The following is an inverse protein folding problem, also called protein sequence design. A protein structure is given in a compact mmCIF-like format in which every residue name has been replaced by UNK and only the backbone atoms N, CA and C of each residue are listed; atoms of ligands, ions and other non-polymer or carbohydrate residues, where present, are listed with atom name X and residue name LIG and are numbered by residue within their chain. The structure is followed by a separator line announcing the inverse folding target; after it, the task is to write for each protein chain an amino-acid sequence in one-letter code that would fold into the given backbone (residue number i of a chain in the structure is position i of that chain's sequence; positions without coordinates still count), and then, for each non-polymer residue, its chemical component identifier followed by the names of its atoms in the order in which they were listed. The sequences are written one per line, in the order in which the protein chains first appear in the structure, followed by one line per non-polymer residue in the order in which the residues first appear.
data_IF_150229306715
#
_entry.id   IF_150229306715
#
_cell.length_a   1.000
_cell.length_b   1.000
_cell.length_c   1.000
_cell.angle_alpha   90.00
_cell.angle_beta   90.00
_cell.angle_gamma   90.00
#
_symmetry.space_group_name_H-M   'P 1'
#
loop_
_entity.id
_entity.type
_entity.pdbx_description
1 polymer ?
#
# COMPACT_ATOMS: atom_id res chain seq x y z
N UNK A 1 -13.80 -6.76 -10.04
CA UNK A 1 -12.90 -7.87 -10.41
C UNK A 1 -11.55 -7.84 -11.27
N UNK A 2 -12.17 -7.52 -12.48
CA UNK A 2 -10.80 -7.32 -13.32
C UNK A 2 -9.72 -6.41 -13.04
N UNK A 3 -10.28 -5.07 -12.66
CA UNK A 3 -9.43 -3.82 -12.23
C UNK A 3 -8.30 -4.52 -11.45
N UNK A 4 -8.62 -5.08 -10.19
CA UNK A 4 -7.57 -5.22 -8.89
C UNK A 4 -6.84 -6.64 -9.52
N UNK A 5 -6.88 -7.28 -10.26
CA UNK A 5 -5.69 -8.57 -10.65
C UNK A 5 -4.83 -7.15 -11.60
N UNK A 6 -5.41 -6.62 -12.11
CA UNK A 6 -4.61 -5.66 -13.18
C UNK A 6 -3.74 -4.73 -12.39
N UNK A 7 -4.31 -4.15 -11.93
CA UNK A 7 -3.35 -3.57 -10.66
C UNK A 7 -2.34 -4.60 -10.44
N UNK A 8 -2.64 -5.26 -9.65
CA UNK A 8 -1.45 -6.77 -9.47
C UNK A 8 -0.47 -7.08 -10.71
N UNK A 9 -0.75 -7.06 -11.60
CA UNK A 9 -0.22 -7.08 -12.88
C UNK A 9 1.12 -6.22 -13.26
N UNK A 10 0.07 -4.94 -13.01
CA UNK A 10 1.23 -3.58 -13.35
C UNK A 10 1.70 -3.62 -12.19
N UNK A 11 1.82 -3.83 -10.68
CA UNK A 11 2.97 -3.92 -9.75
C UNK A 11 3.80 -4.89 -10.10
N UNK A 12 3.80 -5.73 -10.89
CA UNK A 12 4.86 -7.17 -10.79
C UNK A 12 5.74 -6.77 -12.47
N UNK A 13 5.05 -6.04 -13.49
CA UNK A 13 5.59 -5.46 -14.28
C UNK A 13 6.44 -4.21 -13.85
N UNK A 14 5.87 -3.62 -12.93
CA UNK A 14 6.80 -2.41 -12.01
C UNK A 14 8.05 -3.10 -11.32
N UNK A 15 7.83 -3.97 -10.41
CA UNK A 15 8.83 -4.37 -9.58
C UNK A 15 9.74 -4.93 -11.03
N UNK A 16 9.71 -5.81 -11.53
CA UNK A 16 10.14 -6.34 -12.58
C UNK A 16 11.10 -5.40 -13.18
N UNK A 17 10.97 -4.21 -13.69
CA UNK A 17 11.94 -3.22 -14.16
C UNK A 17 12.76 -2.64 -13.56
N UNK A 18 12.33 -2.63 -12.07
CA UNK A 18 13.56 -2.45 -10.74
C UNK A 18 14.51 -3.37 -10.62
N UNK A 19 14.04 -5.07 -10.77
CA UNK A 19 15.02 -6.07 -10.35
C UNK A 19 15.74 -6.66 -11.27
N UNK A 20 15.14 -6.07 -12.84
CA UNK A 20 15.92 -6.89 -13.71
C UNK A 20 16.16 -8.35 -14.10
N UNK A 21 16.65 -8.86 -13.18
CA UNK A 21 16.78 -10.38 -12.84
C UNK A 21 15.40 -11.06 -12.02
N UNK A 22 15.16 -12.19 -12.66
CA UNK A 22 13.98 -13.09 -12.11
C UNK A 22 12.83 -13.10 -12.89
N UNK A 23 12.35 -14.01 -12.94
CA UNK A 23 10.90 -14.32 -13.96
C UNK A 23 9.47 -13.77 -13.58
N UNK A 24 9.07 -13.46 -14.52
CA UNK A 24 7.78 -12.41 -14.11
C UNK A 24 6.73 -13.28 -13.98
N UNK A 25 6.49 -14.64 -13.84
CA UNK A 25 5.78 -15.89 -13.19
C UNK A 25 6.00 -15.76 -11.73
N UNK A 26 7.55 -15.92 -11.16
CA UNK A 26 7.56 -15.50 -9.47
C UNK A 26 7.51 -14.58 -9.14
N UNK A 27 7.60 -13.23 -9.91
CA UNK A 27 7.25 -12.07 -9.58
C UNK A 27 5.81 -11.69 -9.11
N UNK A 28 5.12 -12.58 -10.43
CA UNK A 28 3.24 -11.83 -10.24
C UNK A 28 2.65 -12.79 -8.88
N UNK A 29 3.16 -14.42 -9.06
CA UNK A 29 2.55 -15.00 -7.92
C UNK A 29 3.15 -14.41 -6.66
N UNK A 30 4.38 -14.07 -6.54
CA UNK A 30 4.98 -13.82 -5.17
C UNK A 30 4.60 -12.37 -4.45
N UNK A 31 3.60 -11.91 -5.63
CA UNK A 31 2.66 -10.39 -5.02
C UNK A 31 1.33 -11.50 -4.78
N UNK A 32 0.55 -12.12 -5.48
CA UNK A 32 -0.39 -12.76 -5.00
C UNK A 32 -0.52 -13.13 -3.69
N UNK A 33 0.60 -14.33 -3.68
CA UNK A 33 0.60 -14.86 -2.25
C UNK A 33 1.35 -13.69 -1.06
N UNK A 34 1.58 -12.99 -1.47
CA UNK A 34 1.94 -11.66 -0.45
C UNK A 34 0.51 -11.26 -0.06
N UNK A 35 -0.60 -10.77 -0.88
CA UNK A 35 -1.66 -9.83 -0.63
C UNK A 35 -2.51 -11.34 0.40
N UNK A 36 -2.51 -12.64 0.15
CA UNK A 36 -3.17 -13.37 0.72
C UNK A 36 -2.29 -13.84 2.31
N UNK A 37 -0.84 -13.55 2.06
CA UNK A 37 -0.48 -13.82 3.64
C UNK A 37 -0.86 -12.61 4.68
N UNK A 38 -0.77 -11.11 3.81
CA UNK A 38 -1.14 -10.25 4.78
C UNK A 38 -2.94 -10.19 5.69
N UNK A 39 -3.49 -11.33 5.16
CA UNK A 39 -4.86 -11.83 5.10
C UNK A 39 -4.66 -12.55 6.99
N UNK A 40 -3.59 -13.01 7.18
CA UNK A 40 -3.48 -14.03 8.23
C UNK A 40 -2.67 -12.74 8.99
N UNK A 41 -1.35 -12.80 8.70
CA UNK A 41 -0.04 -11.66 9.11
C UNK A 41 -0.09 -10.51 8.82
N UNK A 42 -0.84 -9.81 9.35
CA UNK A 42 -0.74 -8.23 9.06
C UNK A 42 0.90 -7.90 8.87
N UNK A 43 1.02 -7.60 7.56
CA UNK A 43 2.40 -6.70 6.39
C UNK A 43 3.67 -7.95 6.54
N UNK A 44 3.28 -9.03 6.49
CA UNK A 44 3.99 -10.42 6.37
C UNK A 44 4.35 -10.62 5.12
N UNK A 45 3.45 -10.42 4.14
CA UNK A 45 3.59 -10.06 2.59
C UNK A 45 4.64 -9.73 1.60
N UNK A 46 5.28 -8.38 2.73
CA UNK A 46 6.42 -7.67 2.26
C UNK A 46 7.97 -8.87 2.01
N UNK A 47 7.88 -9.01 3.14
CA UNK A 47 8.83 -10.05 3.53
C UNK A 47 8.79 -11.45 2.42
N UNK A 48 7.43 -12.29 2.56
CA UNK A 48 7.39 -13.20 1.91
C UNK A 48 7.34 -13.44 0.59
N UNK A 49 7.45 -11.75 -0.09
CA UNK A 49 7.31 -11.71 -1.72
C UNK A 49 8.76 -11.56 -1.70
N UNK A 50 9.55 -11.39 -1.03
CA UNK A 50 11.01 -11.24 -1.02
C UNK A 50 12.04 -12.94 -0.86
N UNK A 51 11.21 -13.55 -0.16
CA UNK A 51 11.50 -14.65 -0.12
C UNK A 51 11.04 -15.38 -1.13
N UNK A 52 10.00 -15.74 -1.50
CA UNK A 52 9.75 -16.50 -2.85
C UNK A 52 10.36 -16.21 -4.09
N UNK A 53 11.14 -15.05 -4.48
CA UNK A 53 11.42 -14.91 -5.32
C UNK A 53 13.18 -14.55 -5.03
N UNK A 54 13.65 -14.58 -3.69
CA UNK A 54 15.14 -15.80 -3.36
C UNK A 54 15.07 -17.08 -3.47
N UNK A 55 14.08 -17.24 -3.27
CA UNK A 55 13.88 -19.31 -3.73
C UNK A 55 13.65 -19.35 -5.06
N UNK A 56 13.21 -18.89 -5.82
CA UNK A 56 12.95 -19.50 -6.71
C UNK A 56 13.67 -18.86 -8.14
N UNK A 57 14.25 -17.77 -8.00
CA UNK A 57 15.36 -17.12 -8.42
C UNK A 57 16.41 -16.76 -8.31
N UNK A 58 16.88 -16.93 -7.15
CA UNK A 58 18.45 -16.67 -6.56
C UNK A 58 19.09 -15.67 -6.30
N UNK A 59 17.68 -14.60 -6.05
CA UNK A 59 18.11 -13.14 -6.15
C UNK A 59 18.34 -12.99 -4.74
N UNK A 60 19.44 -11.76 -4.15
CA UNK A 60 19.85 -11.23 -2.90
C UNK A 60 18.56 -10.50 -2.29
N UNK A 61 18.67 -11.40 -1.26
CA UNK A 61 17.12 -10.93 -0.21
C UNK A 61 17.49 -9.30 -0.07
N UNK A 62 18.48 -9.05 0.55
CA UNK A 62 18.75 -7.68 0.98
C UNK A 62 18.38 -6.34 0.15
N UNK A 63 18.98 -6.70 -1.37
CA UNK A 63 18.59 -6.08 -2.09
C UNK A 63 16.78 -6.10 -2.69
N UNK A 64 16.30 -7.49 -2.51
CA UNK A 64 14.74 -7.42 -2.81
C UNK A 64 14.31 -6.65 -1.81
N UNK A 65 14.14 -6.47 -0.23
CA UNK A 65 13.86 -5.79 0.36
C UNK A 65 14.16 -4.69 0.43
N UNK A 66 15.51 -3.55 -0.05
CA UNK A 66 15.33 -2.38 -0.25
C UNK A 66 14.39 -1.79 -1.73
N UNK A 67 14.36 -2.82 -2.33
CA UNK A 67 13.27 -2.34 -3.61
C UNK A 67 12.39 -2.34 -3.05
N UNK A 68 11.71 -3.33 -2.51
CA UNK A 68 10.53 -2.86 -1.92
C UNK A 68 10.10 -1.51 -1.02
N UNK A 69 10.87 -1.29 -0.20
CA UNK A 69 10.98 -0.17 0.18
C UNK A 69 11.07 0.84 -0.38
N UNK A 70 11.96 1.64 -1.60
CA UNK A 70 11.52 1.74 -2.53
C UNK A 70 10.08 2.36 -3.13
N UNK A 71 9.77 0.92 -3.21
CA UNK A 71 8.67 0.92 -4.06
C UNK A 71 7.26 1.65 -2.69
N UNK A 72 7.17 1.41 -1.59
CA UNK A 72 6.83 1.83 -0.56
C UNK A 72 6.90 3.00 -0.38
N UNK A 73 7.83 3.68 -0.52
CA UNK A 73 8.10 5.41 -0.78
C UNK A 73 7.14 5.98 -1.62
N UNK A 74 7.19 5.63 -3.27
CA UNK A 74 7.01 5.88 -4.23
C UNK A 74 5.28 5.43 -4.25
N UNK A 75 4.62 4.69 -3.95
CA UNK A 75 3.40 4.60 -3.32
C UNK A 75 2.73 5.34 -2.22
N UNK A 76 3.43 5.63 -1.39
CA UNK A 76 3.36 6.90 -0.40
C UNK A 76 3.51 8.11 -1.17
N UNK A 77 4.18 8.59 -1.85
CA UNK A 77 4.10 9.91 -3.02
C UNK A 77 3.11 10.05 -3.48
N UNK A 78 2.46 8.77 -4.48
CA UNK A 78 1.05 8.51 -5.03
C UNK A 78 -0.13 9.00 -4.13
N UNK A 79 0.03 8.01 -3.36
CA UNK A 79 -0.92 8.27 -2.12
C UNK A 79 -1.37 10.12 -1.60
N UNK A 80 -0.41 10.48 -1.35
CA UNK A 80 -0.24 12.23 -1.23
C UNK A 80 -0.76 12.86 -2.51
N UNK A 81 -0.06 12.53 -3.46
CA UNK A 81 -0.53 13.41 -5.10
C UNK A 81 -2.16 12.65 -4.88
N UNK A 82 -2.60 11.86 -4.81
CA UNK A 82 -4.15 11.48 -4.69
C UNK A 82 -4.77 12.23 -3.81
N UNK A 83 -4.55 12.33 -2.83
CA UNK A 83 -4.94 12.91 -1.58
C UNK A 83 -5.34 14.49 -1.34
N UNK A 84 -3.94 14.73 -2.06
CA UNK A 84 -3.95 16.52 -2.66
C UNK A 84 -5.00 16.99 -3.68
N UNK A 85 -5.31 15.89 -4.47
CA UNK A 85 -5.80 16.13 -5.77
C UNK A 85 -7.23 16.21 -5.32
N UNK A 86 -7.49 15.01 -4.66
CA UNK A 86 -9.16 15.46 -3.74
C UNK A 86 -9.26 16.33 -3.17
N UNK A 87 -8.62 16.64 -2.16
CA UNK A 87 -8.59 17.61 -1.11
C UNK A 87 -9.21 19.31 -1.92
N UNK A 88 -7.88 19.56 -2.62
CA UNK A 88 -8.30 20.02 -3.81
C UNK A 88 -9.49 20.50 -4.60
N UNK A 89 -9.58 19.29 -4.94
CA UNK A 89 -11.20 19.02 -5.90
C UNK A 89 -12.37 19.52 -5.32
N UNK A 90 -12.53 19.18 -3.47
CA UNK A 90 -13.31 18.77 -2.59
C UNK A 90 -13.37 19.78 -1.58
N UNK A 91 -12.49 20.82 -1.59
CA UNK A 91 -12.32 21.74 -0.27
C UNK A 91 -14.12 21.96 0.42
N UNK A 92 -15.25 21.77 -0.39
CA UNK A 92 -16.25 22.28 0.46
C UNK A 92 -16.87 20.72 1.28
N UNK A 93 -16.65 19.92 0.66
CA UNK A 93 -17.17 18.47 1.81
C UNK A 93 -15.27 18.51 2.50
N UNK A 94 -14.60 18.45 2.52
CA UNK A 94 -13.75 18.66 3.64
C UNK A 94 -13.88 19.54 4.92
N UNK A 95 -14.37 20.89 4.36
CA UNK A 95 -14.77 21.88 5.49
C UNK A 95 -15.82 21.81 6.43
N UNK A 96 -16.78 20.69 5.46
CA UNK A 96 -17.75 20.05 6.20
C UNK A 96 -17.45 19.31 6.99
N UNK A 97 -16.83 18.13 6.78
CA UNK A 97 -16.16 17.25 7.55
C UNK A 97 -15.55 17.73 8.91
N UNK A 98 -14.07 19.22 8.14
CA UNK A 98 -13.73 19.26 10.06
C UNK A 98 -15.14 19.66 10.89
N UNK A 99 -16.07 20.69 10.55
CA UNK A 99 -17.05 21.56 11.03
C UNK A 99 -17.55 20.36 11.73
N UNK A 100 -18.28 19.34 11.41
CA UNK A 100 -18.86 17.92 12.07
C UNK A 100 -17.88 17.25 12.88
N UNK A 101 -16.93 16.93 12.27
CA UNK A 101 -16.11 16.34 13.22
C UNK A 101 -15.27 16.95 14.66
N UNK A 102 -15.56 18.49 14.61
CA UNK A 102 -14.98 19.47 15.67
C UNK A 102 -13.41 18.98 15.21
N UNK A 103 -12.97 18.51 14.22
CA UNK A 103 -11.32 18.41 14.04
C UNK A 103 -11.37 20.22 13.24
N UNK A 104 -10.47 20.99 13.85
CA UNK A 104 -9.95 21.87 13.26
C UNK A 104 -8.32 22.13 13.38
N UNK A 105 -7.55 22.39 12.15
CA UNK A 105 -6.28 22.32 12.32
C UNK A 105 -5.57 23.07 13.95
N UNK A 106 -6.39 23.97 14.58
CA UNK A 106 -5.96 24.55 15.87
C UNK A 106 -6.19 23.69 16.40
N UNK A 107 -7.58 22.91 16.41
CA UNK A 107 -7.94 21.77 17.76
C UNK A 107 -6.68 20.58 17.48
N UNK A 108 -6.16 20.14 16.17
CA UNK A 108 -5.34 18.92 16.19
C UNK A 108 -3.53 19.74 17.01
N UNK A 109 -3.44 20.81 16.61
CA UNK A 109 -2.22 21.13 16.99
C UNK A 109 -2.05 22.05 18.56
N UNK A 110 -3.59 22.53 18.97
CA UNK A 110 -3.44 22.92 20.66
C UNK A 110 -3.29 21.34 21.13
N UNK A 111 -3.59 20.20 20.48
CA UNK A 111 -3.50 19.10 21.70
C UNK A 111 -2.28 18.69 21.63
N UNK A 112 -1.18 19.26 21.06
CA UNK A 112 0.05 19.11 21.43
C UNK A 112 0.40 20.24 22.37
N UNK A 113 0.60 20.08 23.36
CA UNK A 113 1.29 21.45 24.27
C UNK A 113 2.78 21.37 23.99
N UNK A 114 3.70 22.20 23.95
CA UNK A 114 4.54 22.52 24.12
C UNK A 114 5.92 21.76 24.26
N UNK A 115 5.20 21.22 25.75
CA UNK A 115 6.37 19.89 26.03
C UNK A 115 5.95 18.43 25.39
N UNK A 116 4.95 18.55 24.80
CA UNK A 116 4.65 17.33 24.04
C UNK A 116 5.50 17.18 22.55
N UNK A 117 5.17 18.59 21.81
CA UNK A 117 6.22 18.86 21.12
C UNK A 117 7.92 17.92 21.29
N UNK A 118 8.04 18.84 22.22
CA UNK A 118 9.62 18.31 22.85
C UNK A 118 9.94 17.06 23.40
N UNK A 119 8.95 16.26 23.65
CA UNK A 119 8.80 14.84 23.96
C UNK A 119 8.57 14.20 22.53
N UNK A 120 8.01 14.67 21.83
CA UNK A 120 8.03 13.77 20.64
C UNK A 120 8.82 14.28 19.91
N UNK A 121 10.05 15.20 19.53
CA UNK A 121 10.73 15.39 18.72
C UNK A 121 12.67 14.39 19.45
N UNK A 122 12.00 14.60 20.82
CA UNK A 122 13.30 14.25 21.35
C UNK A 122 13.17 12.57 21.36
N UNK A 123 11.75 12.02 21.68
CA UNK A 123 12.27 10.35 21.33
C UNK A 123 12.08 10.39 19.85
N UNK A 124 11.79 10.79 18.66
CA UNK A 124 12.43 10.77 17.39
C UNK A 124 14.06 10.67 17.22
N UNK A 125 14.71 11.93 17.75
CA UNK A 125 15.92 12.40 18.19
C UNK A 125 16.80 10.82 18.46
N UNK A 126 16.31 10.77 19.93
CA UNK A 126 16.83 9.11 20.70
C UNK A 126 16.57 7.87 19.73
N UNK A 127 15.31 7.84 19.34
CA UNK A 127 15.50 6.55 18.17
C UNK A 127 16.27 6.62 17.05
N UNK A 128 16.50 7.76 16.27
CA UNK A 128 17.37 7.95 15.34
C UNK A 128 18.99 7.76 15.44
N UNK A 129 18.95 8.72 16.67
CA UNK A 129 20.70 7.71 17.70
C UNK A 129 21.08 6.97 17.47
N UNK A 130 19.65 5.94 18.34
CA UNK A 130 20.44 4.91 18.28
C UNK A 130 19.80 3.89 17.23
N UNK A 131 19.15 3.88 16.61
CA UNK A 131 19.42 3.31 15.22
C UNK A 131 20.85 3.50 14.19
N UNK A 132 21.45 4.87 14.05
CA UNK A 132 22.01 5.28 13.85
C UNK A 132 23.80 4.60 14.63
N UNK A 133 23.64 4.59 15.65
CA UNK A 133 24.80 3.67 16.56
C UNK A 133 24.52 2.33 16.53
N UNK A 134 23.57 1.53 15.90
CA UNK A 134 22.99 0.23 16.07
C UNK A 134 23.77 0.41 14.78
N UNK A 135 23.18 0.77 13.57
CA UNK A 135 24.26 0.72 12.38
C UNK A 135 25.27 0.57 12.29
N UNK A 136 26.01 2.27 13.30
CA UNK A 136 27.38 1.90 13.14
C UNK A 136 28.02 0.66 14.05
N UNK A 137 27.55 0.26 15.02
CA UNK A 137 28.02 -0.63 15.88
C UNK A 137 27.91 -2.17 14.90
N UNK A 138 26.95 -2.78 14.32
CA UNK A 138 26.80 -3.26 13.51
C UNK A 138 27.74 -3.62 12.00
N UNK A 139 28.04 -1.88 11.73
CA UNK A 139 28.84 -1.90 10.56
C UNK A 139 30.91 -2.70 10.91
N UNK A 140 30.73 -3.30 12.04
CA UNK A 140 32.11 -3.48 12.64
C UNK A 140 32.02 -5.20 12.05
N UNK A 141 30.98 -5.70 11.77
CA UNK A 141 31.00 -6.95 10.71
C UNK A 141 31.01 -7.09 9.26
N UNK A 142 31.86 -7.65 8.22
CA UNK A 142 31.77 -7.80 7.35
C UNK A 142 30.65 -8.41 6.61
N UNK A 143 29.73 -8.76 7.61
CA UNK A 143 28.98 -9.77 6.84
C UNK A 143 27.41 -8.91 6.46
N UNK A 144 27.73 -7.97 7.78
CA UNK A 144 26.49 -6.83 7.82
C UNK A 144 26.90 -6.14 7.02
N UNK A 145 28.18 -5.33 6.51
CA UNK A 145 28.05 -4.39 5.38
C UNK A 145 27.94 -4.80 3.95
N UNK A 146 28.20 -6.52 3.79
CA UNK A 146 27.77 -6.54 2.76
C UNK A 146 26.04 -6.81 2.77
N UNK A 147 25.16 -6.67 3.54
CA UNK A 147 23.75 -7.21 3.76
C UNK A 147 23.22 -5.69 3.48
N UNK A 148 24.13 -4.63 4.51
CA UNK A 148 23.60 -3.08 3.70
C UNK A 148 23.89 -2.62 2.94
N UNK A 149 25.53 -2.79 2.06
CA UNK A 149 25.27 -2.12 1.01
C UNK A 149 24.35 -3.22 0.05
N UNK A 150 23.97 -4.40 0.17
CA UNK A 150 22.58 -4.88 -0.88
C UNK A 150 21.02 -4.58 -0.79
N UNK A 151 21.33 -3.68 0.65
CA UNK A 151 19.65 -3.00 1.07
C UNK A 151 19.40 -1.62 0.54
N UNK A 152 21.05 -0.90 0.28
CA UNK A 152 21.32 0.08 -0.30
C UNK A 152 20.73 0.31 -1.41
N UNK A 153 21.20 -0.50 -2.37
CA UNK A 153 21.50 -1.23 -3.66
C UNK A 153 20.60 -1.35 -4.43
N UNK A 154 19.43 -2.02 -3.29
CA UNK A 154 17.98 -1.94 -3.52
C UNK A 154 16.98 -0.55 -3.09
N UNK A 155 17.11 -0.19 -3.04
CA UNK A 155 16.97 1.47 -2.37
C UNK A 155 17.07 2.33 -3.61
N UNK A 156 18.23 2.10 -4.32
CA UNK A 156 19.12 3.42 -5.25
C UNK A 156 18.32 2.60 -6.85
N UNK A 157 17.55 1.42 -6.63
CA UNK A 157 17.73 0.71 -8.03
C UNK A 157 16.66 1.32 -8.57
N UNK A 158 15.14 2.44 -8.19
CA UNK A 158 14.55 2.94 -9.13
C UNK A 158 15.21 4.17 -9.89
N UNK A 159 16.55 4.71 -9.02
CA UNK A 159 17.44 5.26 -9.64
C UNK A 159 17.84 5.15 -11.18
N UNK A 160 18.00 3.95 -11.56
CA UNK A 160 18.93 3.18 -12.03
C UNK A 160 17.90 2.66 -12.93
N UNK A 161 16.60 2.71 -13.07
CA UNK A 161 15.67 1.74 -14.22
C UNK A 161 15.89 2.19 -15.50
N UNK A 162 16.41 1.30 -16.08
CA UNK A 162 16.06 2.07 -17.93
C UNK A 162 15.33 2.56 -18.47
N UNK A 163 14.12 2.16 -18.41
CA UNK A 163 12.73 2.94 -18.75
C UNK A 163 11.85 3.80 -17.17
N UNK A 164 12.68 4.99 -17.25
CA UNK A 164 11.85 5.82 -16.09
C UNK A 164 10.43 5.85 -16.50
N UNK A 165 9.89 5.98 -17.83
CA UNK A 165 8.22 6.83 -18.53
C UNK A 165 7.88 5.95 -17.96
N UNK A 166 7.91 4.15 -18.39
CA UNK A 166 7.70 2.74 -18.15
C UNK A 166 7.00 3.03 -16.85
N UNK A 167 8.08 3.15 -15.80
CA UNK A 167 7.62 3.16 -14.69
C UNK A 167 7.43 3.84 -13.77
N UNK A 168 6.86 5.28 -14.25
CA UNK A 168 5.89 5.93 -14.02
C UNK A 168 4.52 6.07 -14.26
N UNK A 169 4.60 5.26 -16.01
CA UNK A 169 3.46 4.76 -16.26
C UNK A 169 2.91 3.55 -15.34
N UNK A 170 3.60 2.76 -15.13
CA UNK A 170 3.23 1.49 -14.37
C UNK A 170 2.42 1.60 -12.90
N UNK A 171 3.22 2.78 -12.54
CA UNK A 171 2.85 3.43 -11.27
C UNK A 171 1.81 4.03 -11.44
N UNK A 172 1.19 4.69 -12.39
CA UNK A 172 0.10 5.77 -12.75
C UNK A 172 -1.32 4.46 -12.84
N UNK A 173 -0.68 3.45 -13.43
CA UNK A 173 -1.99 2.32 -14.04
C UNK A 173 -1.76 1.44 -13.13
N UNK A 174 -1.31 1.08 -11.81
CA UNK A 174 -1.59 0.74 -10.51
C UNK A 174 -2.51 1.43 -9.76
N UNK A 175 -2.42 2.60 -9.39
CA UNK A 175 -3.15 3.52 -8.93
C UNK A 175 -4.66 3.87 -9.67
N UNK A 176 -4.61 4.18 -11.08
CA UNK A 176 -6.00 3.87 -11.59
C UNK A 176 -6.69 2.70 -11.86
N UNK A 177 -5.92 1.48 -11.57
CA UNK A 177 -6.80 0.53 -11.20
C UNK A 177 -7.56 0.35 -10.02
N UNK A 178 -6.76 0.61 -9.22
CA UNK A 178 -7.16 0.42 -7.80
C UNK A 178 -8.83 1.47 -7.95
N UNK A 179 -8.45 2.92 -8.45
CA UNK A 179 -9.58 3.49 -8.16
C UNK A 179 -10.59 3.14 -8.92
N UNK A 180 -10.35 2.30 -10.00
CA UNK A 180 -11.53 1.88 -11.26
C UNK A 180 -12.61 0.98 -10.47
N UNK A 181 -11.15 0.20 -9.96
CA UNK A 181 -11.77 -1.56 -9.05
C UNK A 181 -12.79 -0.88 -8.11
N UNK A 182 -12.51 0.55 -7.14
CA UNK A 182 -13.43 0.76 -6.40
C UNK A 182 -14.49 1.58 -6.80
N UNK A 183 -14.25 2.51 -8.00
CA UNK A 183 -15.91 2.88 -8.65
C UNK A 183 -16.46 2.24 -9.33
N UNK A 184 -16.08 1.21 -9.95
CA UNK A 184 -16.89 0.13 -10.49
C UNK A 184 -17.70 -0.11 -9.67
N UNK A 185 -17.47 -1.15 -8.31
CA UNK A 185 -17.98 -1.38 -7.23
C UNK A 185 -19.41 -0.14 -6.86
N UNK A 186 -18.71 1.25 -6.60
CA UNK A 186 -19.20 2.35 -6.91
C UNK A 186 -20.89 2.19 -7.10
N UNK A 187 -21.26 1.68 -8.52
CA UNK A 187 -21.66 1.69 -9.77
C UNK A 187 -23.08 0.50 -9.30
N UNK A 188 -22.40 -0.55 -8.29
CA UNK A 188 -22.82 -2.14 -8.50
C UNK A 188 -24.63 -1.72 -7.54
N UNK A 189 -24.67 -0.53 -6.95
CA UNK A 189 -25.79 -0.42 -5.60
C UNK A 189 -26.15 1.11 -6.18
N UNK A 190 -27.75 1.25 -6.27
CA UNK A 190 -28.40 2.24 -6.27
C UNK A 190 -28.22 3.37 -5.92
N UNK A 191 -28.43 3.05 -4.16
CA UNK A 191 -27.81 4.04 -3.59
C UNK A 191 -26.90 4.74 -3.32
N UNK A 192 -25.67 4.31 -3.70
CA UNK A 192 -24.40 4.81 -4.15
C UNK A 192 -24.19 5.52 -5.88
N UNK A 193 -24.86 5.08 -6.99
CA UNK A 193 -24.86 5.08 -8.68
C UNK A 193 -25.72 6.55 -8.35
N UNK A 194 -26.70 7.01 -7.76
CA UNK A 194 -26.91 7.70 -7.78
C UNK A 194 -26.12 9.40 -6.79
N UNK A 195 -25.21 8.70 -6.22
CA UNK A 195 -24.18 9.79 -5.52
C UNK A 195 -23.07 10.41 -6.60
N UNK A 196 -22.98 11.58 -6.45
CA UNK A 196 -21.60 11.77 -7.76
C UNK A 196 -20.31 11.37 -7.47
N UNK A 197 -19.83 11.31 -8.27
CA UNK A 197 -18.36 10.18 -8.77
C UNK A 197 -17.31 11.04 -7.75
N UNK A 198 -17.64 12.59 -6.87
CA UNK A 198 -16.54 12.49 -6.37
C UNK A 198 -16.90 12.25 -4.79
N UNK A 199 -17.30 11.88 -4.16
CA UNK A 199 -17.62 10.55 -3.35
C UNK A 199 -16.64 9.48 -3.71
N UNK A 200 -16.79 8.79 -4.86
CA UNK A 200 -16.20 7.54 -5.08
C UNK A 200 -14.28 8.09 -4.89
N UNK A 201 -14.16 9.12 -5.41
CA UNK A 201 -12.92 9.60 -5.11
C UNK A 201 -12.32 9.91 -3.60
N UNK A 202 -13.11 10.54 -3.13
CA UNK A 202 -12.70 10.78 -1.56
C UNK A 202 -13.34 9.59 -0.66
N UNK A 203 -14.21 8.55 -0.61
CA UNK A 203 -13.86 7.59 -0.31
C UNK A 203 -12.53 6.40 -0.56
N UNK A 204 -12.31 6.61 -1.42
CA UNK A 204 -11.71 5.26 -2.00
C UNK A 204 -9.92 6.40 -1.88
N UNK A 205 -9.90 7.40 -1.88
CA UNK A 205 -8.50 8.21 -1.05
C UNK A 205 -8.65 7.94 0.41
N UNK A 206 -9.61 8.46 1.35
CA UNK A 206 -10.07 8.15 2.76
C UNK A 206 -9.47 6.50 3.42
N UNK A 207 -10.05 5.72 2.64
CA UNK A 207 -9.85 3.79 2.11
C UNK A 207 -8.37 3.71 2.33
N UNK A 208 -7.89 4.73 1.23
CA UNK A 208 -6.18 3.84 1.41
C UNK A 208 -5.55 4.64 2.37
N UNK A 209 -6.07 5.22 3.44
CA UNK A 209 -5.12 5.78 4.69
C UNK A 209 -5.71 5.24 5.61
N UNK A 210 -6.90 4.25 5.82
CA UNK A 210 -7.44 3.34 6.30
C UNK A 210 -6.63 2.22 6.54
N UNK A 211 -6.63 1.95 5.12
CA UNK A 211 -5.27 0.70 5.40
C UNK A 211 -3.92 0.68 5.80
N UNK A 212 -3.14 1.84 6.08
CA UNK A 212 -2.19 1.94 6.76
C UNK A 212 -2.35 1.36 8.42
N UNK A 213 -3.80 1.67 9.27
CA UNK A 213 -3.74 0.46 10.05
C UNK A 213 -3.24 -0.13 9.86
N UNK A 214 -2.13 -1.21 10.99
CA UNK A 214 -2.03 -2.84 10.73
C UNK A 214 -3.27 -3.45 11.11
N UNK A 215 -3.88 -3.72 10.74
CA UNK A 215 -5.04 -4.85 10.55
C UNK A 215 -4.93 -5.89 9.58
N UNK A 216 -5.72 -6.99 9.89
CA UNK A 216 -5.42 -7.80 8.35
C UNK A 216 -6.36 -7.43 6.82
N UNK A 217 -5.58 -7.06 6.24
CA UNK A 217 -6.30 -6.85 4.87
C UNK A 217 -7.12 -5.26 5.22
N UNK A 218 -6.67 -4.62 6.23
CA UNK A 218 -7.34 -2.71 6.58
C UNK A 218 -9.09 -3.27 6.98
N UNK A 219 -8.98 -4.47 7.29
CA UNK A 219 -10.34 -4.66 7.86
C UNK A 219 -10.81 -4.18 9.36
N UNK A 220 -12.05 -3.20 9.82
CA UNK A 220 -12.33 -2.43 10.56
C UNK A 220 -12.18 -1.03 9.90
N UNK A 221 -10.96 -0.67 9.88
CA UNK A 221 -10.68 0.89 9.84
C UNK A 221 -10.87 1.64 8.23
N UNK A 222 -11.31 0.48 7.58
CA UNK A 222 -11.44 0.36 5.75
C UNK A 222 -12.76 0.63 5.94
N UNK A 223 -13.47 -0.34 6.56
CA UNK A 223 -15.40 0.13 6.72
C UNK A 223 -15.82 1.25 6.94
N UNK A 224 -15.17 1.41 8.77
CA UNK A 224 -15.39 2.17 9.39
C UNK A 224 -15.31 3.93 8.31
N UNK A 225 -13.61 4.22 7.68
CA UNK A 225 -13.41 5.52 6.75
C UNK A 225 -14.34 4.77 5.73
N UNK A 226 -14.90 4.39 5.15
CA UNK A 226 -15.60 3.93 3.30
C UNK A 226 -17.32 4.57 4.00
N UNK A 227 -17.55 3.68 4.93
CA UNK A 227 -18.98 4.22 5.63
C UNK A 227 -19.50 5.53 6.08
N UNK A 228 -18.11 6.59 6.69
CA UNK A 228 -18.11 7.10 7.21
C UNK A 228 -17.93 8.61 6.18
N UNK A 229 -17.38 8.62 4.62
CA UNK A 229 -17.74 9.27 3.66
C UNK A 229 -18.86 9.14 2.88
N UNK A 230 -19.35 7.98 3.17
CA UNK A 230 -20.56 7.34 2.18
C UNK A 230 -21.88 8.56 2.93
N UNK A 231 -22.10 8.44 4.36
CA UNK A 231 -22.55 9.15 5.19
C UNK A 231 -22.82 11.05 4.89
N UNK A 232 -21.08 11.30 4.41
CA UNK A 232 -21.14 12.66 4.54
C UNK A 232 -21.98 13.14 3.14
N UNK A 233 -21.60 12.01 2.68
CA UNK A 233 -22.98 12.24 0.98
C UNK A 233 -24.07 12.15 0.88
N UNK A 234 -24.76 11.59 1.74
CA UNK A 234 -26.29 11.70 2.10
C UNK A 234 -26.23 10.05 2.12
N UNK A 235 -25.66 9.14 2.20
CA UNK A 235 -26.25 8.08 2.07
C UNK A 235 -26.49 7.54 3.42
N UNK A 236 -27.26 6.67 3.54
CA UNK A 236 -28.00 6.35 4.93
C UNK A 236 -26.53 5.40 5.85
N UNK A 237 -26.56 5.05 7.14
CA UNK A 237 -25.44 4.24 7.58
C UNK A 237 -25.52 3.02 7.57
N UNK A 238 -26.87 2.41 7.52
CA UNK A 238 -26.98 0.51 7.05
C UNK A 238 -26.89 0.65 5.68
N UNK A 239 -26.66 1.55 4.40
CA UNK A 239 -26.39 0.98 3.59
C UNK A 239 -24.79 1.36 3.11
N UNK A 240 -24.52 2.61 4.10
CA UNK A 240 -22.93 2.70 3.92
C UNK A 240 -22.17 1.40 4.58
N UNK A 241 -22.64 0.64 5.50
CA UNK A 241 -22.36 -0.54 6.10
C UNK A 241 -22.06 -1.74 5.34
N UNK A 242 -23.44 -1.41 4.38
CA UNK A 242 -23.38 -2.76 3.41
C UNK A 242 -22.55 -2.74 2.28
N UNK A 243 -22.54 -1.64 1.91
CA UNK A 243 -21.64 -1.38 0.64
C UNK A 243 -20.21 -1.63 1.18
N UNK A 244 -19.79 -0.77 2.12
CA UNK A 244 -18.39 -1.02 3.06
C UNK A 244 -17.68 -2.85 2.96
N UNK A 245 -19.36 -3.49 3.73
CA UNK A 245 -19.16 -4.92 4.14
C UNK A 245 -18.69 -5.73 2.72
N UNK A 246 -19.37 -5.85 1.99
CA UNK A 246 -20.16 -6.45 0.30
C UNK A 246 -18.89 -6.06 -0.42
N UNK A 247 -18.22 -5.33 -0.55
CA UNK A 247 -16.89 -4.71 -1.28
C UNK A 247 -15.59 -5.06 -0.73
N UNK A 248 -15.92 -5.33 0.63
CA UNK A 248 -14.51 -5.58 1.41
C UNK A 248 -14.25 -7.25 1.42
N UNK A 249 -15.52 -7.88 1.69
CA UNK A 249 -15.39 -9.59 1.99
C UNK A 249 -15.49 -10.19 -0.18
N UNK A 250 -15.93 -9.10 -0.78
CA UNK A 250 -15.69 -9.42 -2.50
C UNK A 250 -13.71 -9.25 -2.58
N UNK A 251 -13.60 -8.40 -2.10
CA UNK A 251 -11.67 -7.69 -2.40
C UNK A 251 -11.36 -9.36 -1.58
N UNK A 252 -11.71 -9.50 -0.50
CA UNK A 252 -10.77 -10.55 0.13
C UNK A 252 -10.85 -11.98 -0.28
N UNK A 253 -12.24 -12.25 -1.28
CA UNK A 253 -12.34 -13.39 -1.45
C UNK A 253 -11.17 -13.80 -3.29
N UNK A 254 -11.47 -12.37 -3.82
CA UNK A 254 -10.54 -12.29 -4.69
C UNK A 254 -8.70 -12.67 -4.38
N UNK A 255 -8.49 -12.07 -3.13
CA UNK A 255 -7.27 -12.10 -2.26
C UNK A 255 -6.69 -13.73 -2.30
N UNK A 256 -7.93 -14.31 -1.73
CA UNK A 256 -7.72 -15.30 -1.30
C UNK A 256 -7.35 -16.64 -2.68
N UNK A 257 -8.49 -16.11 -3.81
CA UNK A 257 -8.47 -17.25 -4.32
C UNK A 257 -7.18 -17.29 -5.34
N UNK A 258 -6.96 -15.47 -5.28
CA UNK A 258 -5.20 -15.51 -6.07
C UNK A 258 -4.46 -15.87 -5.46
N UNK A 259 -4.39 -15.67 -4.35
CA UNK A 259 -2.93 -16.81 -3.29
C UNK A 259 -3.06 -18.13 -3.36
N UNK A 260 -4.47 -19.32 -3.62
CA UNK A 260 -4.26 -20.31 -3.76
C UNK A 260 -3.49 -20.14 -4.75
N UNK A 261 -3.82 -20.03 -6.10
CA UNK A 261 -3.73 -20.14 -7.59
C UNK A 261 -2.03 -19.76 -7.16
N UNK A 262 -1.86 -19.05 -6.55
CA UNK A 262 -0.06 -18.45 -6.43
C UNK A 262 0.67 -19.79 -6.09
N UNK A 263 -0.08 -20.25 -5.16
CA UNK A 263 0.48 -21.62 -4.34
C UNK A 263 0.51 -22.96 -5.30
N UNK A 264 -0.36 -23.09 -6.08
CA UNK A 264 -0.54 -23.91 -6.98
C UNK A 264 0.84 -23.84 -8.21
N UNK A 265 0.30 -22.15 -8.68
CA UNK A 265 1.60 -21.98 -9.95
C UNK A 265 3.10 -22.57 -8.89
N UNK A 266 3.55 -21.82 -8.37
CA UNK A 266 4.85 -21.75 -7.64
C UNK A 266 5.32 -23.59 -7.40
N UNK A 267 4.07 -24.17 -6.96
CA UNK A 267 4.62 -25.34 -6.76
C UNK A 267 5.18 -26.19 -7.55
N UNK A 268 4.43 -26.07 -8.92
CA UNK A 268 4.63 -26.46 -10.74
C UNK A 268 5.76 -25.63 -11.00
N UNK A 269 6.23 -24.73 -10.34
CA UNK A 269 7.75 -23.64 -10.62
C UNK A 269 9.22 -24.38 -10.57
N UNK A 270 9.51 -24.71 -11.84
CA UNK A 270 11.42 -25.34 -11.20
C UNK A 270 11.92 -24.09 -10.61
N UNK A 271 12.37 -24.62 -9.45
CA UNK A 271 13.57 -23.79 -8.65
C UNK A 271 14.73 -23.27 -9.72
N UNK A 272 14.95 -22.44 -10.01
CA UNK A 272 16.65 -22.04 -10.71
C UNK A 272 17.14 -22.16 -9.73
N UNK A 273 18.51 -23.60 -9.63
CA UNK A 273 19.60 -23.21 -9.23
C UNK A 273 20.77 -23.16 -9.57
N UNK A 274 21.09 -22.13 -8.68
CA UNK A 274 22.37 -21.41 -9.16
C UNK A 274 24.02 -22.41 -8.66
#
# INVERSE_FOLDING_TARGET
MPFGVTAQVFRALRWKLVLREGRLSVILNSIFLSYASSLVVPRSGEVLRCGVVRRYDGADFSRLVGSVVSERIIDMLMILLLTLSAVLWQIPVFVRFMQRTGLSLGSVLSRFTPAGWWVTALSGVLILCTALWLVWRVQLFSSVKARLRGFRDGLVCVKRVKSPSLFVLYSVAIWLSYYLHFWVAFQCFDFTASVSSDCALVAFVVGCFAVLVPTPNGAGPWHFAVKTVLMLYGVSADDGAVFALFVHTLQTLLVVLLGLYALAALSLTKIKIR
#
